data_IF_594102287963
#
_entry.id   IF_594102287963
#
_cell.length_a   1.000
_cell.length_b   1.000
_cell.length_c   1.000
_cell.angle_alpha   90.00
_cell.angle_beta   90.00
_cell.angle_gamma   90.00
#
_symmetry.space_group_name_H-M   'P 1'
#
loop_
_entity.id
_entity.type
_entity.pdbx_description
1 polymer ?
#
# COMPACT_ATOMS: atom_id res chain seq x y z
N UNK A 1 8.38 12.51 -25.55
CA UNK A 1 7.20 11.93 -25.00
C UNK A 1 7.24 10.84 -25.93
N UNK A 2 7.13 9.59 -26.05
CA UNK A 2 6.85 8.44 -26.70
C UNK A 2 5.64 8.68 -27.48
N UNK A 3 5.70 8.50 -28.80
CA UNK A 3 4.87 8.75 -29.59
C UNK A 3 3.61 7.65 -29.43
N UNK A 4 2.10 7.48 -29.56
CA UNK A 4 1.02 6.62 -29.12
C UNK A 4 1.22 5.61 -30.58
N UNK A 5 1.86 6.36 -31.31
CA UNK A 5 2.12 5.11 -32.49
C UNK A 5 3.15 4.13 -32.09
N UNK A 6 4.09 4.31 -32.06
CA UNK A 6 4.98 4.18 -31.86
C UNK A 6 5.03 2.88 -30.71
N UNK A 7 4.36 3.13 -29.38
CA UNK A 7 3.97 2.32 -28.58
C UNK A 7 2.64 1.19 -28.46
N UNK A 8 1.70 1.60 -29.88
CA UNK A 8 0.94 0.58 -29.84
C UNK A 8 1.89 -0.48 -30.84
N UNK A 9 2.80 -0.20 -32.19
CA UNK A 9 3.35 -1.11 -32.51
C UNK A 9 4.49 -1.41 -31.85
N UNK A 10 5.26 -1.23 -30.60
CA UNK A 10 5.71 -1.77 -30.20
C UNK A 10 5.02 -3.47 -29.23
N UNK A 11 3.39 -2.99 -28.92
CA UNK A 11 2.83 -3.37 -28.10
C UNK A 11 2.23 -5.17 -29.31
N UNK A 12 2.40 -4.75 -30.54
CA UNK A 12 1.80 -5.58 -31.49
C UNK A 12 3.50 -6.08 -32.05
N UNK A 13 4.15 -6.20 -31.71
CA UNK A 13 5.62 -6.55 -31.75
C UNK A 13 5.52 -7.99 -31.12
N UNK A 14 5.36 -7.54 -29.64
CA UNK A 14 5.65 -8.89 -27.93
C UNK A 14 4.54 -9.99 -28.46
N UNK A 15 5.09 -11.18 -28.00
CA UNK A 15 3.96 -12.05 -27.80
C UNK A 15 3.09 -12.03 -27.07
N UNK A 16 2.04 -12.63 -27.82
CA UNK A 16 0.74 -13.07 -26.95
C UNK A 16 0.51 -13.28 -25.81
N UNK A 17 1.33 -13.74 -25.07
CA UNK A 17 2.01 -13.70 -23.54
C UNK A 17 2.01 -12.24 -22.66
N UNK A 18 3.56 -11.61 -23.77
CA UNK A 18 3.60 -10.76 -23.13
C UNK A 18 2.87 -9.18 -23.40
N UNK A 19 1.81 -9.41 -24.54
CA UNK A 19 0.46 -8.48 -25.03
C UNK A 19 -0.50 -8.97 -23.73
N UNK A 20 -1.13 -9.89 -23.16
CA UNK A 20 -1.93 -10.04 -22.09
C UNK A 20 -1.76 -9.74 -20.65
N UNK A 21 -0.11 -9.85 -20.87
CA UNK A 21 0.22 -9.04 -18.96
C UNK A 21 -0.03 -7.72 -19.20
N UNK A 22 0.20 -6.70 -20.33
CA UNK A 22 0.42 -5.29 -20.04
C UNK A 22 -1.62 -5.05 -20.67
N UNK A 23 -2.24 -5.78 -20.93
CA UNK A 23 -4.25 -5.75 -20.76
C UNK A 23 -4.47 -6.29 -19.56
N UNK A 24 -3.72 -6.77 -19.02
CA UNK A 24 -4.13 -7.24 -17.15
C UNK A 24 -3.90 -5.94 -16.66
N UNK A 25 -2.29 -5.44 -16.48
CA UNK A 25 -2.01 -4.68 -16.25
C UNK A 25 -3.32 -3.18 -16.49
N UNK A 26 -3.48 -2.83 -17.33
CA UNK A 26 -4.19 -1.55 -17.88
C UNK A 26 -5.34 -1.88 -17.41
N UNK A 27 -6.17 -3.04 -17.02
CA UNK A 27 -7.51 -3.53 -16.08
C UNK A 27 -7.52 -3.31 -15.29
N UNK A 28 -6.26 -3.66 -14.63
CA UNK A 28 -6.14 -3.16 -13.11
C UNK A 28 -6.01 -1.66 -12.58
N UNK A 29 -5.28 -0.64 -13.41
CA UNK A 29 -5.22 0.42 -13.83
C UNK A 29 -6.52 1.00 -13.72
N UNK A 30 -7.28 0.95 -14.69
CA UNK A 30 -8.85 1.06 -14.97
C UNK A 30 -9.61 0.81 -14.05
N UNK A 31 -9.64 0.09 -12.70
CA UNK A 31 -10.20 -0.70 -12.19
C UNK A 31 -10.33 0.20 -10.59
N UNK A 32 -9.30 1.22 -11.00
CA UNK A 32 -9.25 2.98 -10.05
C UNK A 32 -10.76 2.93 -9.59
N UNK A 33 -11.13 2.73 -7.90
CA UNK A 33 -12.23 3.61 -7.54
C UNK A 33 -12.98 4.93 -8.06
N UNK A 34 -14.14 4.46 -9.04
CA UNK A 34 -14.25 5.58 -8.91
C UNK A 34 -14.51 6.64 -8.42
N UNK A 35 -13.97 7.92 -8.61
CA UNK A 35 -14.14 9.01 -7.39
C UNK A 35 -15.73 8.94 -7.17
N UNK A 36 -16.06 8.76 -5.80
CA UNK A 36 -17.33 8.62 -5.67
C UNK A 36 -17.68 10.09 -5.03
N UNK A 37 -18.14 10.77 -6.16
CA UNK A 37 -19.22 11.94 -6.08
C UNK A 37 -20.23 11.42 -5.62
N UNK A 38 -20.41 11.07 -4.34
CA UNK A 38 -21.05 11.34 -2.83
C UNK A 38 -21.08 12.55 -2.62
N UNK A 39 -21.83 13.44 -2.89
CA UNK A 39 -22.74 14.27 -2.30
C UNK A 39 -23.20 13.43 -0.95
N UNK A 40 -22.70 15.28 -0.12
CA UNK A 40 -23.16 15.00 1.67
C UNK A 40 -24.07 13.85 1.97
N UNK A 41 -23.33 12.56 2.55
CA UNK A 41 -24.66 11.49 2.99
C UNK A 41 -23.51 10.63 4.31
N UNK A 42 -23.27 11.37 5.43
CA UNK A 42 -22.94 10.62 6.50
C UNK A 42 -21.84 9.81 6.63
N UNK A 43 -20.62 10.30 7.12
CA UNK A 43 -19.69 9.56 7.27
C UNK A 43 -19.72 8.42 8.12
N UNK A 44 -20.32 7.47 7.54
CA UNK A 44 -20.01 5.95 8.27
C UNK A 44 -18.43 5.49 8.46
N UNK A 45 -18.14 6.07 9.57
CA UNK A 45 -16.50 5.25 9.79
C UNK A 45 -16.79 3.95 9.74
N UNK A 46 -16.01 3.59 9.08
CA UNK A 46 -15.79 2.17 8.29
C UNK A 46 -14.72 1.02 9.99
N UNK A 47 -15.58 0.87 10.54
CA UNK A 47 -14.73 0.08 11.44
C UNK A 47 -13.94 -0.94 11.07
N UNK A 48 -12.68 -0.35 11.24
CA UNK A 48 -11.44 -1.13 11.11
C UNK A 48 -11.08 -2.02 12.13
N UNK A 49 -11.95 -2.20 12.70
CA UNK A 49 -10.97 -3.08 14.26
C UNK A 49 -11.62 -5.17 13.83
N UNK A 50 -12.35 -5.10 13.05
CA UNK A 50 -12.52 -6.26 12.41
C UNK A 50 -11.31 -6.67 11.42
N UNK A 51 -10.22 -5.73 11.12
CA UNK A 51 -9.48 -6.37 9.76
C UNK A 51 -7.93 -6.29 10.29
N UNK A 52 -7.65 -5.70 11.87
CA UNK A 52 -6.33 -6.08 12.10
C UNK A 52 -6.11 -7.55 12.47
N UNK A 53 -5.38 -8.37 11.52
CA UNK A 53 -5.40 -9.67 11.71
C UNK A 53 -4.41 -9.73 13.43
N UNK A 54 -4.69 -10.62 14.29
CA UNK A 54 -4.27 -11.29 15.26
C UNK A 54 -3.30 -12.17 15.33
N UNK A 55 -2.39 -11.17 14.69
CA UNK A 55 -0.63 -11.74 14.57
C UNK A 55 -0.65 -11.63 16.41
N UNK A 56 -0.52 -12.45 17.57
CA UNK A 56 0.03 -12.69 18.89
C UNK A 56 1.50 -12.04 18.12
N UNK A 57 1.90 -10.63 18.92
CA UNK A 57 3.17 -10.33 18.98
C UNK A 57 3.20 -10.50 20.28
N UNK A 58 4.67 -11.32 19.83
CA UNK A 58 5.12 -11.13 21.80
C UNK A 58 4.67 -10.14 22.75
N UNK A 59 4.33 -10.61 23.49
CA UNK A 59 3.77 -9.68 24.94
C UNK A 59 5.04 -8.47 25.10
N UNK A 60 5.88 -8.37 24.90
CA UNK A 60 7.21 -7.03 24.93
C UNK A 60 7.83 -6.61 23.70
N UNK A 61 7.12 -7.13 22.22
CA UNK A 61 7.88 -6.14 20.94
C UNK A 61 7.28 -4.48 21.44
N UNK A 62 6.26 -4.12 22.26
CA UNK A 62 5.73 -3.05 22.52
C UNK A 62 6.77 -2.54 23.82
N UNK A 63 7.81 -2.49 23.97
CA UNK A 63 8.01 -1.69 25.19
C UNK A 63 7.29 -0.36 24.69
N UNK A 64 6.79 0.39 25.86
CA UNK A 64 6.24 1.06 25.06
C UNK A 64 7.26 2.48 24.94
N UNK A 65 7.48 2.89 23.80
CA UNK A 65 8.75 3.73 23.39
C UNK A 65 8.99 4.51 24.01
N UNK A 66 7.83 5.44 24.83
CA UNK A 66 8.43 6.16 25.61
C UNK A 66 9.39 5.88 27.13
N UNK A 67 8.66 4.68 27.45
CA UNK A 67 9.84 3.72 28.43
C UNK A 67 10.88 3.68 28.03
N UNK A 68 11.31 3.12 26.74
CA UNK A 68 12.59 2.70 26.40
C UNK A 68 13.20 4.35 26.08
N UNK A 69 12.71 5.49 25.54
CA UNK A 69 13.33 6.30 25.60
C UNK A 69 13.80 7.07 26.90
N UNK A 70 13.07 6.98 27.97
CA UNK A 70 13.20 7.30 29.25
C UNK A 70 13.92 6.55 30.23
N UNK A 71 13.88 5.47 30.25
CA UNK A 71 14.41 4.41 30.80
C UNK A 71 15.92 3.25 30.58
N UNK A 72 15.83 3.40 29.32
CA UNK A 72 16.65 2.19 28.89
C UNK A 72 17.69 3.21 27.37
N UNK A 73 17.44 3.78 26.82
CA UNK A 73 17.97 4.60 26.06
C UNK A 73 19.33 5.27 27.01
N UNK A 74 19.24 6.22 27.80
CA UNK A 74 20.53 6.82 28.72
C UNK A 74 21.25 5.24 28.94
N UNK A 75 21.05 4.18 29.93
CA UNK A 75 21.91 3.31 29.87
C UNK A 75 22.87 2.56 28.56
N UNK A 76 21.81 2.58 27.60
CA UNK A 76 22.65 2.16 26.90
C UNK A 76 23.64 2.48 25.99
N UNK A 77 23.58 4.03 25.85
CA UNK A 77 24.46 5.05 25.95
C UNK A 77 25.42 6.04 26.71
N UNK A 78 25.27 5.66 27.87
CA UNK A 78 26.16 6.03 28.70
C UNK A 78 27.62 5.74 28.71
N UNK A 79 27.86 4.61 28.04
CA UNK A 79 29.42 4.47 28.09
C UNK A 79 29.98 5.09 27.09
N UNK A 80 29.88 6.41 26.20
CA UNK A 80 30.16 7.02 25.38
C UNK A 80 31.13 8.48 25.72
#
# INVERSE_FOLDING_TARGET
MPNLNTVQQDIAELTPEAQQIIFNLIALLKKQPKSNQQSHLAAQKQDWSDFIGCMEAEPDLSKNYKTYLSNELEQKYANR
#
